data_IF_998911983975
#
_entry.id   IF_998911983975
#
_cell.length_a   1.000
_cell.length_b   1.000
_cell.length_c   1.000
_cell.angle_alpha   90.00
_cell.angle_beta   90.00
_cell.angle_gamma   90.00
#
_symmetry.space_group_name_H-M   'P 1'
#
loop_
_entity.id
_entity.type
_entity.pdbx_description
1 polymer ?
#
# COMPACT_ATOMS: atom_id res chain seq x y z
N UNK A 1 20.03 -23.63 -6.43
CA UNK A 1 19.72 -22.77 -6.74
C UNK A 1 17.98 -22.77 -6.24
N UNK A 2 17.59 -22.03 -5.80
CA UNK A 2 16.11 -21.97 -5.14
C UNK A 2 15.45 -20.90 -6.12
N UNK A 3 14.85 -21.24 -6.89
CA UNK A 3 13.75 -20.25 -7.36
C UNK A 3 13.01 -19.84 -6.41
N UNK A 4 12.93 -18.62 -6.22
CA UNK A 4 12.17 -17.36 -5.68
C UNK A 4 10.87 -17.60 -6.02
N UNK A 5 10.20 -18.35 -5.81
CA UNK A 5 8.22 -18.35 -6.34
C UNK A 5 8.48 -17.14 -5.56
N UNK A 6 8.15 -15.98 -6.84
CA UNK A 6 7.06 -14.37 -6.69
C UNK A 6 5.74 -15.06 -6.83
N UNK A 7 5.18 -14.53 -6.23
CA UNK A 7 3.52 -14.98 -6.04
C UNK A 7 3.28 -14.23 -7.42
N UNK A 8 2.43 -15.22 -7.68
CA UNK A 8 1.55 -14.74 -8.98
C UNK A 8 0.79 -13.24 -8.95
N UNK A 9 1.45 -12.70 -9.56
CA UNK A 9 0.68 -11.47 -10.14
C UNK A 9 -0.71 -11.61 -10.41
N UNK A 10 -1.54 -11.55 -9.83
CA UNK A 10 -3.06 -12.04 -10.25
C UNK A 10 -3.44 -11.14 -11.89
N UNK A 11 -3.73 -11.67 -12.79
CA UNK A 11 -3.66 -11.34 -13.87
C UNK A 11 -5.07 -10.90 -13.98
N UNK A 12 -5.79 -10.04 -13.86
CA UNK A 12 -7.15 -9.89 -14.39
C UNK A 12 -7.60 -8.81 -14.05
N UNK A 13 -7.28 -7.18 -14.59
CA UNK A 13 -7.66 -6.33 -14.64
C UNK A 13 -7.37 -6.04 -15.89
N UNK A 14 -7.98 -5.09 -17.29
CA UNK A 14 -7.83 -4.59 -17.92
C UNK A 14 -6.16 -3.71 -17.89
N UNK A 15 -5.76 -3.12 -18.64
CA UNK A 15 -4.39 -2.69 -18.61
C UNK A 15 -4.24 -1.53 -18.36
N UNK A 16 -5.81 -0.98 -18.39
CA UNK A 16 -5.91 0.67 -17.72
C UNK A 16 -6.99 0.84 -16.45
N UNK A 17 -6.37 1.54 -15.70
CA UNK A 17 -6.82 1.96 -14.48
C UNK A 17 -8.33 2.77 -14.85
N UNK A 18 -9.72 2.47 -14.68
CA UNK A 18 -10.57 3.78 -15.09
C UNK A 18 -10.24 5.17 -14.72
N UNK A 19 -10.69 5.48 -15.39
CA UNK A 19 -10.16 7.73 -15.68
C UNK A 19 -11.57 7.86 -13.82
N UNK A 20 -12.01 6.98 -13.82
CA UNK A 20 -13.36 7.07 -12.53
C UNK A 20 -11.86 6.89 -11.47
N UNK A 21 -11.36 5.83 -11.78
CA UNK A 21 -11.39 5.33 -9.85
C UNK A 21 -9.57 5.97 -9.83
N UNK A 22 -9.39 6.89 -11.38
CA UNK A 22 -7.90 7.77 -10.68
C UNK A 22 -8.06 8.62 -10.55
N UNK A 23 -9.65 9.60 -10.96
CA UNK A 23 -10.02 10.68 -10.17
C UNK A 23 -10.02 10.65 -8.93
N UNK A 24 -10.62 9.70 -8.47
CA UNK A 24 -11.45 9.57 -6.86
C UNK A 24 -10.00 9.35 -6.43
N UNK A 25 -8.85 8.26 -6.97
CA UNK A 25 -7.49 8.49 -6.06
C UNK A 25 -7.17 9.70 -6.28
N UNK A 26 -7.05 10.86 -7.17
CA UNK A 26 -6.43 12.45 -7.24
C UNK A 26 -7.07 13.34 -5.93
N UNK A 27 -8.03 12.50 -5.88
CA UNK A 27 -9.33 13.83 -4.84
C UNK A 27 -8.42 13.31 -3.27
N UNK A 28 -8.69 11.62 -3.23
CA UNK A 28 -8.01 11.44 -2.07
C UNK A 28 -6.72 11.46 -1.74
N UNK A 29 -5.60 11.86 -2.94
CA UNK A 29 -4.31 12.47 -2.42
C UNK A 29 -4.21 13.75 -2.14
N UNK A 30 -4.86 14.56 -2.71
CA UNK A 30 -5.33 16.18 -2.27
C UNK A 30 -5.59 16.36 -1.08
N UNK A 31 -6.38 15.11 -0.44
CA UNK A 31 -6.97 15.76 0.63
C UNK A 31 -6.10 14.72 2.21
N UNK A 32 -5.30 14.04 1.67
CA UNK A 32 -5.14 12.86 2.63
C UNK A 32 -3.22 13.28 2.09
N UNK A 33 -2.60 13.55 2.40
CA UNK A 33 -0.82 13.85 2.24
C UNK A 33 -0.40 12.23 2.04
N UNK A 34 0.18 11.72 0.55
CA UNK A 34 0.58 10.22 1.10
C UNK A 34 1.84 10.12 2.05
N UNK A 35 2.31 10.88 2.10
CA UNK A 35 3.29 11.12 3.35
C UNK A 35 3.42 11.17 4.89
N UNK A 36 1.78 11.63 5.03
CA UNK A 36 1.58 11.42 6.34
C UNK A 36 0.66 10.26 6.73
N UNK A 37 0.26 9.68 5.42
CA UNK A 37 -0.21 8.62 5.38
C UNK A 37 0.18 7.32 5.76
N UNK A 38 1.76 7.24 4.93
CA UNK A 38 2.57 5.81 4.84
C UNK A 38 3.01 6.00 6.41
N UNK A 39 3.14 6.89 7.17
CA UNK A 39 3.80 7.21 7.99
C UNK A 39 3.17 6.59 9.19
N UNK A 40 1.87 7.39 8.62
CA UNK A 40 0.83 7.01 9.76
C UNK A 40 0.58 5.44 10.21
N UNK A 41 0.49 4.70 8.34
CA UNK A 41 0.32 3.27 8.53
C UNK A 41 1.34 2.99 9.15
N UNK A 42 2.88 2.93 8.64
CA UNK A 42 3.84 2.41 9.52
C UNK A 42 3.87 2.25 11.18
N UNK A 43 3.47 3.94 11.36
CA UNK A 43 2.91 3.72 13.29
C UNK A 43 1.56 2.48 13.33
N UNK A 44 0.73 2.65 12.92
CA UNK A 44 0.12 1.60 13.90
C UNK A 44 0.00 0.21 13.31
N UNK A 45 1.45 0.11 11.80
CA UNK A 45 1.54 -1.72 12.54
C UNK A 45 2.32 -1.76 13.58
N UNK A 46 3.15 -0.68 13.88
CA UNK A 46 4.24 -0.94 14.61
C UNK A 46 3.31 -1.03 15.84
N UNK A 47 3.12 -0.15 16.30
CA UNK A 47 1.78 -0.18 17.37
C UNK A 47 1.08 -1.61 17.31
N UNK A 48 0.92 -1.97 16.47
CA UNK A 48 -0.39 -3.18 16.53
C UNK A 48 0.88 -4.23 16.99
N UNK A 49 1.78 -4.80 16.01
CA UNK A 49 2.96 -5.48 16.38
C UNK A 49 3.32 -5.36 17.83
N UNK A 50 3.72 -4.19 18.51
CA UNK A 50 4.50 -4.66 20.02
C UNK A 50 2.77 -4.90 21.03
N UNK A 51 1.71 -4.54 20.07
CA UNK A 51 0.61 -5.28 21.53
C UNK A 51 0.15 -6.64 21.15
N UNK A 52 0.12 -6.87 20.50
CA UNK A 52 -0.26 -8.18 19.65
C UNK A 52 0.64 -9.50 19.00
N UNK A 53 1.55 -8.83 19.52
CA UNK A 53 3.33 -10.03 18.69
C UNK A 53 2.93 -11.24 18.88
N UNK A 54 2.46 -11.83 20.50
CA UNK A 54 2.19 -13.08 20.91
C UNK A 54 0.68 -13.67 19.97
N UNK A 55 -0.03 -13.17 19.67
CA UNK A 55 -0.86 -13.35 19.22
C UNK A 55 -2.17 -12.63 17.93
N UNK A 56 -0.66 -13.00 16.80
CA UNK A 56 -1.06 -12.25 15.28
C UNK A 56 -1.75 -13.34 14.58
N UNK A 57 -2.87 -12.80 13.65
CA UNK A 57 -3.75 -13.41 13.34
C UNK A 57 -3.28 -14.17 12.20
N UNK A 58 -3.90 -15.45 11.96
CA UNK A 58 -3.29 -16.43 10.79
C UNK A 58 -3.27 -16.20 9.51
N UNK A 59 -3.84 -15.27 9.44
CA UNK A 59 -3.85 -14.49 8.13
C UNK A 59 -2.55 -13.50 7.86
N UNK A 60 -1.53 -13.24 9.17
CA UNK A 60 -1.03 -11.71 9.49
C UNK A 60 -0.13 -11.50 8.18
N UNK A 61 0.59 -12.79 7.26
CA UNK A 61 1.38 -12.88 6.42
C UNK A 61 0.97 -11.81 4.46
N UNK A 62 -0.50 -12.20 4.66
CA UNK A 62 -0.94 -11.85 3.74
C UNK A 62 -1.38 -10.29 3.76
N UNK A 63 -1.93 -9.96 5.13
CA UNK A 63 -2.05 -8.56 5.74
C UNK A 63 -0.60 -7.58 5.97
N UNK A 64 0.19 -8.14 6.36
CA UNK A 64 1.70 -7.47 5.84
C UNK A 64 2.35 -7.34 4.57
N UNK A 65 1.82 -7.93 3.56
CA UNK A 65 2.25 -8.06 2.23
C UNK A 65 1.90 -7.14 1.30
N UNK A 66 0.35 -7.27 1.85
CA UNK A 66 -0.63 -6.05 1.47
C UNK A 66 -0.60 -4.54 1.93
N UNK A 67 -0.28 -4.52 2.78
CA UNK A 67 0.24 -3.56 3.46
C UNK A 67 1.77 -2.77 3.43
N UNK A 68 2.66 -3.71 2.54
CA UNK A 68 3.60 -3.58 1.73
C UNK A 68 3.43 -2.77 0.92
N UNK A 69 2.53 -3.28 -0.47
CA UNK A 69 2.46 -2.89 -1.11
C UNK A 69 1.50 -1.66 -1.10
N UNK A 70 1.07 -1.19 -0.28
CA UNK A 70 0.49 -0.17 -0.17
C UNK A 70 1.28 1.25 0.59
N UNK A 71 2.52 0.91 1.18
CA UNK A 71 3.38 1.84 1.02
C UNK A 71 4.43 2.18 0.09
N UNK A 72 4.95 0.95 -0.53
CA UNK A 72 5.41 1.38 -1.87
C UNK A 72 4.56 2.24 -2.59
N UNK A 73 3.14 1.83 -3.00
CA UNK A 73 2.29 3.48 -3.57
C UNK A 73 2.41 4.48 -3.18
N UNK A 74 2.55 4.45 -1.82
CA UNK A 74 2.04 5.79 -1.10
C UNK A 74 3.92 6.68 -1.06
N UNK A 75 4.60 5.63 -1.02
CA UNK A 75 6.18 6.83 -0.94
C UNK A 75 6.32 6.93 -2.51
N UNK A 76 6.28 6.15 -3.64
CA UNK A 76 6.48 5.97 -5.06
C UNK A 76 5.55 7.73 -5.27
N UNK A 77 4.67 7.90 -4.88
CA UNK A 77 3.95 8.90 -4.80
C UNK A 77 4.90 10.51 -4.36
N UNK A 78 5.17 10.08 -3.20
CA UNK A 78 5.93 11.31 -2.28
C UNK A 78 6.95 11.71 -3.08
N UNK A 79 7.49 10.75 -3.74
CA UNK A 79 9.14 10.97 -4.68
C UNK A 79 8.91 11.70 -5.89
N UNK A 80 7.18 12.30 -6.23
CA UNK A 80 6.86 13.03 -7.25
C UNK A 80 6.12 14.47 -6.54
N UNK A 81 6.99 15.36 -7.31
CA UNK A 81 6.08 16.25 -7.70
C UNK A 81 4.75 16.07 -8.15
N UNK A 82 3.25 15.81 -7.86
CA UNK A 82 2.37 15.90 -8.36
C UNK A 82 2.06 17.21 -9.00
N UNK A 83 2.24 17.47 -10.29
CA UNK A 83 2.12 19.30 -10.66
C UNK A 83 0.11 18.37 -11.18
N UNK A 84 -0.11 18.65 -10.25
CA UNK A 84 -2.16 18.33 -10.47
C UNK A 84 -2.46 19.85 -11.18
N UNK A 85 -2.11 19.78 -12.65
CA UNK A 85 -3.12 20.09 -13.46
C UNK A 85 -4.34 20.31 -13.68
#
# INVERSE_FOLDING_TARGET
>A
MDSINQPPINTAIGSEIPEEVLNEFKVFLKQVPANRLSKGLRKLLIDYLFYNIEALPTDFKDLLTDLYWLHELLDGIQGKEIELN
#
